data_IF_301491410097
#
_entry.id   IF_301491410097
#
_cell.length_a   1.000
_cell.length_b   1.000
_cell.length_c   1.000
_cell.angle_alpha   90.00
_cell.angle_beta   90.00
_cell.angle_gamma   90.00
#
_symmetry.space_group_name_H-M   'P 1'
#
loop_
_entity.id
_entity.type
_entity.pdbx_description
1 polymer ?
#
# COMPACT_ATOMS: atom_id res chain seq x y z
N UNK A 1 12.59 13.95 50.19
CA UNK A 1 13.36 12.73 50.04
C UNK A 1 12.42 11.29 49.61
N UNK A 2 12.97 10.99 48.58
CA UNK A 2 12.07 10.02 47.68
C UNK A 2 11.97 8.19 49.02
N UNK A 3 11.11 8.17 48.97
CA UNK A 3 10.98 6.84 49.57
C UNK A 3 10.80 5.59 49.06
N UNK A 4 11.26 4.44 49.58
CA UNK A 4 11.52 3.21 48.95
C UNK A 4 9.79 2.50 48.26
N UNK A 5 8.88 3.02 48.69
CA UNK A 5 7.65 2.83 48.30
C UNK A 5 7.31 3.79 47.10
N UNK A 6 7.62 4.60 46.74
CA UNK A 6 7.17 5.79 45.54
C UNK A 6 8.76 5.46 44.50
N UNK A 7 9.79 4.57 44.36
CA UNK A 7 10.28 3.74 43.66
C UNK A 7 9.59 2.26 43.48
N UNK A 8 8.64 2.03 44.33
CA UNK A 8 8.03 0.18 43.85
C UNK A 8 6.88 0.97 43.32
N UNK A 9 6.50 2.04 43.31
CA UNK A 9 4.95 2.73 42.85
C UNK A 9 5.52 3.35 41.48
N UNK A 10 6.43 4.03 41.15
CA UNK A 10 6.85 4.50 39.73
C UNK A 10 7.74 2.93 38.70
N UNK A 11 7.80 2.16 39.44
CA UNK A 11 7.88 0.60 38.64
C UNK A 11 7.14 -0.26 38.39
N UNK A 12 6.27 -0.52 38.75
CA UNK A 12 5.26 -0.71 38.95
C UNK A 12 4.05 -0.27 37.43
N UNK A 13 4.01 1.01 37.64
CA UNK A 13 3.39 1.68 36.79
C UNK A 13 3.74 2.18 35.65
N UNK A 14 5.52 1.76 35.47
CA UNK A 14 6.04 2.21 34.36
C UNK A 14 6.45 0.51 33.24
N UNK A 15 6.29 -0.54 34.24
CA UNK A 15 5.59 -1.79 33.75
C UNK A 15 4.36 -2.17 33.16
N UNK A 16 3.88 -1.81 34.00
CA UNK A 16 1.57 -1.82 33.48
C UNK A 16 2.02 -0.71 31.85
N UNK A 17 2.06 0.12 31.84
CA UNK A 17 2.77 1.30 30.71
C UNK A 17 3.15 0.39 29.16
N UNK A 18 4.29 0.04 29.78
CA UNK A 18 5.29 -0.91 28.84
C UNK A 18 4.51 -2.07 28.13
N UNK A 19 3.46 -3.19 28.90
CA UNK A 19 2.87 -3.76 28.79
C UNK A 19 1.78 -3.73 27.97
N UNK A 20 0.92 -2.76 28.53
CA UNK A 20 -0.01 -1.81 27.35
C UNK A 20 0.24 -1.54 26.41
N UNK A 21 1.19 -1.03 26.06
CA UNK A 21 1.72 -0.63 24.62
C UNK A 21 2.54 -1.63 24.17
N UNK A 22 2.84 -2.68 24.63
CA UNK A 22 2.97 -3.99 23.76
C UNK A 22 1.81 -4.84 23.52
N UNK A 23 1.04 -4.67 24.18
CA UNK A 23 -0.38 -5.34 23.74
C UNK A 23 -1.29 -4.83 22.53
N UNK A 24 -1.11 -3.30 22.47
CA UNK A 24 -1.78 -2.18 21.57
C UNK A 24 -1.08 -2.13 20.31
N UNK A 25 0.32 -2.29 20.21
CA UNK A 25 1.28 -3.30 19.00
C UNK A 25 0.66 -4.35 17.99
N UNK A 26 0.46 -5.78 19.06
CA UNK A 26 0.44 -6.70 18.86
C UNK A 26 -1.30 -6.51 18.45
N UNK A 27 -1.83 -5.76 18.36
CA UNK A 27 -3.44 -5.54 17.80
C UNK A 27 -3.48 -5.57 16.30
N UNK A 28 -3.35 -6.19 15.25
CA UNK A 28 -3.39 -6.66 13.70
C UNK A 28 -3.90 -4.95 13.44
N UNK A 29 -3.79 -5.25 12.09
CA UNK A 29 -5.26 -4.41 11.88
C UNK A 29 -6.35 -5.03 12.13
N UNK A 30 -7.82 -3.74 11.78
CA UNK A 30 -9.16 -4.55 12.08
C UNK A 30 -9.36 -4.64 10.68
N UNK A 31 -10.13 -6.04 10.79
CA UNK A 31 -10.65 -6.31 9.34
C UNK A 31 -11.74 -5.36 9.25
N UNK A 32 -11.26 -5.05 7.54
CA UNK A 32 -12.52 -3.94 6.90
C UNK A 32 -13.64 -4.59 6.59
N UNK A 33 -14.39 -3.72 6.41
CA UNK A 33 -15.89 -4.84 5.92
C UNK A 33 -16.02 -3.76 4.63
N UNK A 34 -17.44 -3.87 4.45
CA UNK A 34 -18.08 -2.78 3.16
C UNK A 34 -18.18 -1.44 3.66
N UNK A 35 -17.52 -1.08 2.56
CA UNK A 35 -16.80 0.57 2.73
C UNK A 35 -17.00 1.38 1.66
N UNK A 36 -17.19 2.45 1.72
CA UNK A 36 -17.25 3.86 0.38
C UNK A 36 -16.04 4.78 0.89
N UNK A 37 -15.00 4.58 -0.57
CA UNK A 37 -14.57 5.89 -0.09
C UNK A 37 -14.37 6.81 -1.79
N UNK A 38 -14.45 8.25 -1.52
CA UNK A 38 -14.72 9.17 -2.18
C UNK A 38 -13.60 9.84 -2.38
N UNK A 39 -13.16 10.11 -3.75
CA UNK A 39 -12.47 10.95 -4.24
C UNK A 39 -11.54 11.75 -3.53
N UNK A 40 -12.36 12.84 -2.87
CA UNK A 40 -12.57 14.11 -2.56
C UNK A 40 -12.24 13.81 -1.15
N UNK A 41 -11.91 12.93 -0.58
CA UNK A 41 -11.91 12.60 0.66
C UNK A 41 -10.33 11.87 1.03
N UNK A 42 -9.52 11.12 -0.39
CA UNK A 42 -8.53 10.66 -0.51
C UNK A 42 -7.32 12.09 0.23
N UNK A 43 -6.40 11.86 1.21
CA UNK A 43 -5.06 12.39 1.41
C UNK A 43 -4.18 12.21 0.30
N UNK A 44 -3.76 13.54 -0.61
CA UNK A 44 -2.45 13.25 -1.51
C UNK A 44 -1.09 13.86 -0.66
N UNK A 45 -0.33 12.76 -0.68
CA UNK A 45 0.71 12.36 -0.51
C UNK A 45 1.92 13.28 -1.15
N UNK A 46 2.69 13.72 -1.78
CA UNK A 46 3.21 14.22 -2.79
C UNK A 46 4.74 12.63 -2.87
N UNK A 47 5.15 12.54 -3.85
CA UNK A 47 6.51 11.70 -4.21
C UNK A 47 7.15 12.35 -4.95
N UNK A 48 8.50 11.70 -5.13
CA UNK A 48 9.35 12.27 -5.69
C UNK A 48 9.07 12.35 -7.57
N UNK A 49 7.81 11.32 -7.83
CA UNK A 49 8.24 11.28 -9.05
C UNK A 49 6.33 11.35 -9.58
N UNK A 50 5.58 12.04 -8.96
CA UNK A 50 4.44 12.67 -8.78
C UNK A 50 3.73 12.61 -7.10
N UNK A 51 2.32 11.57 -7.12
CA UNK A 51 2.15 11.89 -6.00
C UNK A 51 1.28 10.41 -5.84
N UNK A 52 0.65 10.02 -4.26
CA UNK A 52 0.09 8.97 -4.01
C UNK A 52 -1.01 9.34 -2.99
N UNK A 53 -2.20 8.71 -3.11
CA UNK A 53 -2.95 8.35 -2.39
C UNK A 53 -3.94 6.98 -1.66
N UNK A 54 -3.44 6.87 -0.65
CA UNK A 54 -4.00 5.77 -0.10
C UNK A 54 -5.40 5.44 -0.01
N UNK A 55 -6.08 4.42 -0.40
CA UNK A 55 -7.73 4.68 -0.38
C UNK A 55 -8.02 3.36 0.65
N UNK A 56 -7.49 2.21 0.97
CA UNK A 56 -7.16 1.62 2.23
C UNK A 56 -5.95 0.36 1.96
N UNK A 57 -5.77 -0.21 3.29
CA UNK A 57 -4.60 -0.95 3.51
C UNK A 57 -5.36 -1.81 4.60
N UNK A 58 -5.69 -3.05 4.35
CA UNK A 58 -6.53 -3.66 5.84
C UNK A 58 -6.69 -5.08 4.95
N UNK A 59 -6.54 -5.90 6.45
CA UNK A 59 -7.24 -7.26 6.02
C UNK A 59 -9.16 -7.54 5.89
N UNK A 60 -9.24 -8.35 4.91
CA UNK A 60 -10.96 -8.90 4.59
C UNK A 60 -11.20 -10.04 5.44
N UNK A 61 -12.28 -10.55 5.43
CA UNK A 61 -12.76 -12.11 5.76
C UNK A 61 -12.64 -12.95 5.48
N UNK A 62 -11.59 -12.66 3.86
CA UNK A 62 -11.03 -13.64 2.91
C UNK A 62 -10.13 -13.30 2.53
N UNK A 63 -8.89 -12.16 2.24
CA UNK A 63 -7.90 -12.08 2.59
C UNK A 63 -7.28 -11.76 4.06
N UNK A 64 -5.81 -12.25 3.64
CA UNK A 64 -5.15 -11.34 5.00
C UNK A 64 -4.75 -9.99 4.39
N UNK A 65 -4.31 -9.33 3.65
CA UNK A 65 -4.27 -8.46 3.62
C UNK A 65 -5.14 -7.54 1.90
N UNK A 66 -5.67 -6.70 2.02
CA UNK A 66 -5.98 -5.97 0.45
C UNK A 66 -5.67 -4.39 0.51
N UNK A 67 -4.94 -4.25 -0.46
CA UNK A 67 -4.42 -2.89 -0.55
C UNK A 67 -4.73 -2.14 -1.65
N UNK A 68 -5.68 -1.18 -1.71
CA UNK A 68 -5.52 -0.28 -2.57
C UNK A 68 -5.13 1.48 -2.69
N UNK A 69 -4.36 1.69 -3.51
CA UNK A 69 -3.90 2.87 -3.54
C UNK A 69 -4.20 3.45 -5.28
N UNK A 70 -3.58 4.72 -5.33
CA UNK A 70 -3.95 5.46 -6.32
C UNK A 70 -2.52 6.02 -6.20
N UNK A 71 -1.41 5.58 -7.52
CA UNK A 71 -0.49 6.68 -7.85
C UNK A 71 -0.69 7.38 -9.25
N UNK A 72 -0.29 8.70 -8.84
CA UNK A 72 -0.26 9.76 -9.93
C UNK A 72 1.51 9.92 -10.60
N UNK A 73 1.79 9.59 -11.80
CA UNK A 73 3.41 10.10 -11.95
C UNK A 73 3.54 11.64 -13.53
N UNK A 74 4.48 12.08 -12.71
CA UNK A 74 4.93 13.03 -13.72
C UNK A 74 5.31 12.48 -15.12
N UNK A 75 5.51 12.99 -15.98
CA UNK A 75 5.76 12.52 -17.70
C UNK A 75 7.27 11.79 -17.44
N UNK A 76 7.22 10.57 -18.08
CA UNK A 76 8.94 10.26 -18.72
C UNK A 76 8.90 9.63 -16.39
N UNK A 77 8.95 9.62 -15.49
CA UNK A 77 8.49 9.29 -14.56
C UNK A 77 8.53 7.47 -14.23
N UNK A 78 9.03 7.06 -13.32
CA UNK A 78 8.91 5.53 -12.93
C UNK A 78 8.08 5.64 -11.40
N UNK A 79 7.26 4.62 -11.06
CA UNK A 79 6.98 4.96 -9.40
C UNK A 79 8.30 3.80 -8.58
N UNK A 80 8.60 3.26 -9.26
CA UNK A 80 10.03 2.51 -8.51
C UNK A 80 10.82 1.42 -9.62
N UNK A 81 11.69 1.22 -9.45
CA UNK A 81 12.41 0.08 -10.28
C UNK A 81 12.13 -1.27 -10.68
N UNK A 82 12.11 -1.85 -11.84
CA UNK A 82 11.50 -2.89 -11.90
C UNK A 82 11.93 -3.95 -10.75
N UNK A 83 10.73 -4.77 -10.43
CA UNK A 83 10.51 -5.64 -9.06
C UNK A 83 9.82 -7.02 -9.25
N UNK A 84 10.14 -7.71 -8.42
CA UNK A 84 8.89 -9.20 -8.35
C UNK A 84 8.54 -8.96 -6.51
N UNK A 85 7.36 -9.24 -6.57
CA UNK A 85 6.84 -9.64 -4.93
C UNK A 85 5.44 -10.78 -5.14
N UNK A 86 5.42 -11.96 -3.35
CA UNK A 86 4.51 -12.75 -3.87
C UNK A 86 3.22 -12.35 -3.87
N UNK A 87 3.12 -11.35 -3.94
CA UNK A 87 1.50 -10.88 -3.69
C UNK A 87 0.87 -10.55 -5.17
N UNK A 88 -0.06 -11.00 -5.72
CA UNK A 88 -0.77 -10.07 -7.03
C UNK A 88 -1.26 -8.93 -7.19
N UNK A 89 -0.91 -8.74 -8.05
CA UNK A 89 -1.35 -7.27 -8.65
C UNK A 89 -2.33 -6.90 -9.38
N UNK A 90 -3.67 -6.02 -9.39
CA UNK A 90 -4.68 -5.69 -10.62
C UNK A 90 -4.41 -3.87 -10.89
N UNK A 91 -3.79 -3.42 -11.75
CA UNK A 91 -3.71 -1.99 -11.95
C UNK A 91 -4.81 -1.42 -12.93
N UNK A 92 -5.90 -0.81 -12.62
CA UNK A 92 -6.78 0.11 -13.77
C UNK A 92 -6.00 1.64 -13.93
N UNK A 93 -6.00 1.41 -15.31
CA UNK A 93 -5.13 3.05 -15.97
C UNK A 93 -6.87 4.21 -15.72
N UNK A 94 -6.18 5.00 -14.92
CA UNK A 94 -7.56 6.06 -15.05
C UNK A 94 -7.31 6.61 -16.06
N UNK A 95 -6.21 7.94 -16.36
CA UNK A 95 -5.95 8.44 -17.49
C UNK A 95 -4.23 8.80 -17.61
N UNK A 96 -3.71 8.99 -18.71
CA UNK A 96 -2.57 8.95 -19.73
C UNK A 96 -2.35 7.82 -20.46
N UNK A 97 -1.19 7.59 -20.03
CA UNK A 97 -0.60 6.19 -20.66
C UNK A 97 0.84 5.73 -20.12
N UNK A 98 0.77 4.32 -20.26
CA UNK A 98 1.64 3.66 -19.09
C UNK A 98 2.61 2.65 -20.34
N UNK A 99 4.02 2.67 -20.01
CA UNK A 99 4.38 1.72 -20.28
C UNK A 99 4.92 0.48 -19.80
N UNK A 100 3.97 -0.36 -19.18
CA UNK A 100 3.87 -1.82 -18.33
C UNK A 100 4.87 -3.20 -18.63
N UNK A 101 6.14 -3.35 -18.02
CA UNK A 101 6.98 -4.29 -18.05
C UNK A 101 6.50 -5.10 -17.28
N UNK A 102 6.47 -6.49 -18.53
CA UNK A 102 5.93 -7.41 -18.00
C UNK A 102 6.84 -8.62 -18.36
N UNK A 103 7.89 -9.64 -17.01
CA UNK A 103 9.29 -10.15 -17.70
C UNK A 103 10.12 -9.53 -18.49
N UNK A 104 9.83 -9.89 -19.93
CA UNK A 104 10.67 -9.63 -21.06
C UNK A 104 9.98 -8.57 -22.32
N UNK A 105 8.58 -8.38 -21.96
CA UNK A 105 8.42 -7.51 -22.58
C UNK A 105 7.60 -6.14 -21.62
N UNK A 106 7.37 -5.58 -23.08
CA UNK A 106 7.05 -3.98 -22.58
C UNK A 106 5.64 -3.98 -23.01
N UNK A 107 4.30 -3.32 -22.50
CA UNK A 107 2.72 -2.89 -23.35
C UNK A 107 2.61 -1.89 -23.19
N UNK A 108 2.02 -1.17 -24.48
CA UNK A 108 1.59 -0.04 -23.96
C UNK A 108 0.07 0.07 -23.34
N UNK A 109 -0.02 0.65 -22.16
CA UNK A 109 -1.27 0.48 -21.95
C UNK A 109 -1.96 2.09 -21.56
N UNK A 110 -3.58 2.37 -22.35
CA UNK A 110 -3.76 3.43 -22.00
C UNK A 110 -5.09 3.93 -21.06
N UNK A 111 -5.52 4.83 -20.92
CA UNK A 111 -6.83 5.13 -20.20
C UNK A 111 -7.74 3.80 -20.08
N UNK A 112 -8.56 3.39 -18.84
CA UNK A 112 -9.16 2.13 -19.28
C UNK A 112 -8.48 0.96 -19.54
N UNK A 113 -7.59 0.93 -19.37
CA UNK A 113 -6.67 -0.45 -19.69
C UNK A 113 -6.58 -0.89 -18.32
N UNK A 114 -6.16 -2.34 -18.54
CA UNK A 114 -6.06 -2.96 -17.07
C UNK A 114 -4.81 -3.59 -17.08
N UNK A 115 -3.87 -4.14 -16.19
CA UNK A 115 -2.76 -4.15 -16.03
C UNK A 115 -2.95 -5.83 -15.15
N UNK A 116 -2.57 -7.05 -14.92
CA UNK A 116 -1.92 -7.72 -14.13
C UNK A 116 -1.09 -8.53 -13.76
N UNK A 117 -0.66 -8.30 -12.75
CA UNK A 117 0.90 -8.90 -12.23
C UNK A 117 0.86 -9.62 -11.30
N UNK A 118 1.08 -11.44 -11.97
CA UNK A 118 1.00 -12.32 -11.48
C UNK A 118 2.40 -12.12 -10.17
N UNK A 119 2.17 -13.26 -9.12
CA UNK A 119 2.91 -13.60 -8.26
C UNK A 119 4.58 -13.57 -8.39
N UNK A 120 5.66 -13.55 -8.23
CA UNK A 120 6.62 -13.20 -8.41
C UNK A 120 6.97 -13.49 -9.73
N UNK A 121 6.81 -12.25 -10.64
CA UNK A 121 7.05 -12.00 -12.04
C UNK A 121 7.02 -10.50 -11.97
N UNK A 122 8.77 -10.56 -12.94
CA UNK A 122 9.65 -9.09 -12.81
C UNK A 122 8.00 -8.16 -13.86
N UNK A 123 8.03 -7.14 -13.28
CA UNK A 123 6.95 -6.21 -13.31
C UNK A 123 7.60 -4.64 -13.14
N UNK A 124 7.08 -3.99 -14.14
CA UNK A 124 7.19 -2.36 -13.60
C UNK A 124 6.51 -1.23 -14.50
N UNK A 125 6.66 0.00 -14.08
CA UNK A 125 5.76 0.79 -14.72
C UNK A 125 6.61 2.45 -15.29
N UNK A 126 6.01 3.04 -16.32
CA UNK A 126 6.24 4.17 -16.94
C UNK A 126 5.49 4.76 -17.77
N UNK A 127 5.28 5.84 -16.78
CA UNK A 127 4.47 7.53 -17.87
C UNK A 127 5.12 7.63 -18.96
N UNK A 128 5.02 7.47 -20.60
CA UNK A 128 5.50 7.36 -21.54
C UNK A 128 4.29 8.33 -22.53
N UNK A 129 3.69 8.82 -21.65
CA UNK A 129 2.56 10.24 -21.99
C UNK A 129 3.77 11.43 -21.98
N UNK A 130 2.83 12.66 -22.51
CA UNK A 130 3.23 14.16 -22.45
C UNK A 130 2.85 15.00 -21.31
N UNK A 131 1.77 14.24 -20.54
CA UNK A 131 0.91 14.42 -19.13
C UNK A 131 1.27 13.51 -18.16
N UNK A 132 0.42 14.19 -17.13
CA UNK A 132 0.21 13.23 -15.99
C UNK A 132 -0.21 11.66 -16.16
N UNK A 133 -0.10 10.61 -15.41
CA UNK A 133 -1.19 9.39 -15.33
C UNK A 133 -1.01 9.20 -14.26
N UNK A 134 -2.52 8.99 -14.17
CA UNK A 134 -3.09 8.51 -12.95
C UNK A 134 -3.50 6.83 -13.08
N UNK A 135 -3.24 5.74 -12.09
CA UNK A 135 -3.90 4.45 -12.44
C UNK A 135 -4.44 4.09 -10.33
N UNK A 136 -5.03 3.07 -10.69
CA UNK A 136 -5.18 2.85 -9.51
C UNK A 136 -4.49 1.09 -9.26
N UNK A 137 -4.17 0.85 -8.00
CA UNK A 137 -3.26 -0.24 -7.70
C UNK A 137 -4.14 -1.17 -6.62
N UNK A 138 -4.26 -2.55 -6.95
CA UNK A 138 -5.35 -3.34 -6.05
C UNK A 138 -4.38 -4.59 -5.85
N UNK A 139 -3.85 -4.69 -4.56
CA UNK A 139 -2.63 -6.07 -4.37
C UNK A 139 -3.46 -6.93 -3.45
N UNK A 140 -3.23 -7.80 -3.55
CA UNK A 140 -4.29 -9.12 -2.67
C UNK A 140 -3.29 -10.17 -2.13
N UNK A 141 -3.56 -10.06 -0.83
CA UNK A 141 -2.40 -11.13 -0.26
C UNK A 141 -3.33 -11.68 0.43
N UNK A 142 -3.14 -13.59 0.27
CA UNK A 142 -3.90 -14.27 0.61
C UNK A 142 -2.82 -14.87 2.55
N UNK A 143 -3.76 -15.78 2.95
CA UNK A 143 -3.39 -16.29 3.97
C UNK A 143 -2.11 -16.92 3.81
N UNK A 144 -2.04 -18.00 2.75
CA UNK A 144 -1.04 -18.88 3.09
C UNK A 144 0.45 -18.03 2.42
N UNK A 145 0.44 -16.78 1.64
CA UNK A 145 1.47 -15.73 2.04
C UNK A 145 2.15 -15.17 2.77
N UNK A 146 1.21 -15.75 4.26
CA UNK A 146 1.89 -15.11 5.44
C UNK A 146 2.47 -15.86 5.98
N UNK A 147 2.29 -17.78 5.90
CA UNK A 147 3.25 -18.60 6.48
C UNK A 147 4.93 -18.40 6.17
#
# INVERSE_FOLDING_TARGET
>A
MITRRDLLVATVAAFTAVAVMALAQSAGKPVMHSSVFNWADLKVVPTKTGERRTVFDAPTPTLANFECHITTLNPGEVPHLPHRHPDEELLVVKEGTLAALQGDKTNIVAAGGIIFQASNELHGLRNIGTNRATYYVFRFVTHDLQK
#
